data_IF_526161068859
#
_entry.id   IF_526161068859
#
_cell.length_a   1.000
_cell.length_b   1.000
_cell.length_c   1.000
_cell.angle_alpha   90.00
_cell.angle_beta   90.00
_cell.angle_gamma   90.00
#
_symmetry.space_group_name_H-M   'P 1'
#
loop_
_entity.id
_entity.type
_entity.pdbx_description
1 polymer ?
#
# COMPACT_ATOMS: atom_id res chain seq x y z
N UNK A 1 -3.37 17.74 7.89
CA UNK A 1 -3.79 18.26 6.39
C UNK A 1 -4.10 16.59 6.06
N UNK A 2 -3.10 15.88 6.48
CA UNK A 2 -2.89 14.76 5.79
C UNK A 2 -3.65 13.64 6.19
N UNK A 3 -3.73 13.31 7.69
CA UNK A 3 -4.74 12.40 8.04
C UNK A 3 -6.27 12.94 7.65
N UNK A 4 -6.51 14.26 8.04
CA UNK A 4 -7.68 14.36 7.29
C UNK A 4 -8.23 13.64 5.99
N UNK A 5 -7.27 14.26 5.33
CA UNK A 5 -7.37 13.14 3.83
C UNK A 5 -7.88 12.14 3.89
N UNK A 6 -6.89 11.28 4.47
CA UNK A 6 -6.82 9.95 4.40
C UNK A 6 -8.40 9.45 5.27
N UNK A 7 -8.79 10.39 6.27
CA UNK A 7 -10.27 9.66 6.66
C UNK A 7 -10.87 10.00 5.50
N UNK A 8 -11.44 10.99 5.10
CA UNK A 8 -12.07 11.33 3.69
C UNK A 8 -11.96 10.39 2.88
N UNK A 9 -11.00 9.75 2.02
CA UNK A 9 -10.59 8.65 1.49
C UNK A 9 -11.31 7.54 2.05
N UNK A 10 -10.84 6.98 3.19
CA UNK A 10 -11.25 5.78 3.53
C UNK A 10 -12.65 5.60 3.41
N UNK A 11 -13.55 6.04 3.71
CA UNK A 11 -14.92 6.04 3.49
C UNK A 11 -15.62 5.63 2.23
N UNK A 12 -14.99 5.74 1.29
CA UNK A 12 -14.95 5.75 -0.41
C UNK A 12 -14.15 3.80 -0.90
N UNK A 13 -13.58 3.65 0.35
CA UNK A 13 -12.91 2.52 -0.61
C UNK A 13 -13.30 1.02 0.82
N UNK A 14 -12.85 -0.24 -0.09
CA UNK A 14 -13.36 -1.02 0.56
C UNK A 14 -11.80 -2.03 1.00
N UNK A 15 -10.72 -2.15 0.52
CA UNK A 15 -9.71 -2.47 0.80
C UNK A 15 -8.50 -1.17 0.62
N UNK A 16 -7.48 -1.26 1.91
CA UNK A 16 -6.35 -0.59 2.29
C UNK A 16 -5.19 -1.26 1.67
N UNK A 17 -4.58 -1.21 1.13
CA UNK A 17 -3.77 -1.27 0.49
C UNK A 17 -2.06 -0.70 0.37
N UNK A 18 -1.52 -1.39 1.71
CA UNK A 18 -0.14 -0.83 2.04
C UNK A 18 1.17 -1.56 1.83
N UNK A 19 1.83 -0.61 0.97
CA UNK A 19 3.04 -0.80 0.51
C UNK A 19 4.29 -0.47 1.77
N UNK A 20 5.15 -1.55 1.92
CA UNK A 20 6.21 -0.94 2.79
C UNK A 20 7.49 -1.55 1.99
N UNK A 21 8.66 -0.64 3.05
CA UNK A 21 9.69 -1.21 2.84
C UNK A 21 10.18 -2.75 2.38
N UNK A 22 10.25 -3.76 2.06
CA UNK A 22 10.79 -5.12 2.89
C UNK A 22 11.95 -5.50 3.84
N UNK A 23 12.86 -4.09 3.65
CA UNK A 23 14.44 -3.65 4.27
C UNK A 23 13.96 -3.26 5.70
N UNK A 24 12.81 -2.55 5.91
CA UNK A 24 12.45 -1.52 7.17
C UNK A 24 10.85 -1.51 7.38
N UNK A 25 10.03 -3.26 7.36
CA UNK A 25 8.91 -2.71 6.86
C UNK A 25 8.37 -2.50 7.90
N UNK A 26 8.23 -2.22 9.19
CA UNK A 26 7.46 -1.51 10.37
C UNK A 26 7.82 -0.13 10.25
N UNK A 27 8.93 -0.13 9.94
CA UNK A 27 9.70 1.84 10.14
C UNK A 27 9.00 2.78 8.68
N UNK A 28 8.51 1.39 7.91
CA UNK A 28 8.30 2.24 6.69
C UNK A 28 6.55 2.29 6.64
N UNK A 29 6.13 2.11 7.62
CA UNK A 29 4.76 2.06 8.18
C UNK A 29 4.02 2.97 8.79
N UNK A 30 2.70 4.15 8.25
CA UNK A 30 2.39 5.03 8.56
C UNK A 30 1.06 4.45 9.65
N UNK A 31 1.90 4.79 11.17
CA UNK A 31 0.95 4.63 11.95
C UNK A 31 -0.44 4.86 12.26
N UNK A 32 -1.01 5.72 11.73
CA UNK A 32 -2.37 6.19 11.81
C UNK A 32 -3.21 4.82 11.25
N UNK A 33 -2.95 4.85 10.01
CA UNK A 33 -3.40 3.64 9.24
C UNK A 33 -4.10 2.20 9.70
N UNK A 34 -3.35 1.90 10.80
CA UNK A 34 -4.29 0.91 11.57
C UNK A 34 -5.70 1.05 12.41
N UNK A 35 -5.58 2.37 12.72
CA UNK A 35 -6.46 2.92 12.81
C UNK A 35 -7.91 3.33 12.18
N UNK A 36 -7.73 4.29 11.21
CA UNK A 36 -8.40 4.41 10.09
C UNK A 36 -8.76 3.74 9.16
N UNK A 37 -8.08 2.25 8.82
CA UNK A 37 -8.70 1.63 8.17
C UNK A 37 -9.23 0.11 8.75
N UNK A 38 -9.17 -0.27 10.27
CA UNK A 38 -9.40 -0.93 10.74
C UNK A 38 -10.75 -1.76 10.74
N UNK A 39 -11.58 -1.54 9.72
CA UNK A 39 -13.06 -1.79 9.16
C UNK A 39 -12.94 -2.28 8.09
N UNK A 40 -12.14 -2.01 7.62
CA UNK A 40 -11.56 -2.26 5.97
C UNK A 40 -10.97 -3.47 5.79
N UNK A 41 -11.14 -4.43 4.66
CA UNK A 41 -9.94 -5.40 4.22
C UNK A 41 -8.29 -4.83 4.21
N UNK A 42 -7.13 -5.39 4.86
CA UNK A 42 -5.88 -4.69 4.85
C UNK A 42 -4.75 -5.98 3.86
N UNK A 43 -3.92 -5.01 3.05
CA UNK A 43 -3.04 -5.57 2.14
C UNK A 43 -1.72 -5.22 2.46
N UNK A 44 -1.11 -5.88 2.90
CA UNK A 44 0.55 -5.47 2.86
C UNK A 44 1.31 -5.68 2.03
N UNK A 45 1.92 -5.31 0.90
CA UNK A 45 2.89 -5.14 -0.06
C UNK A 45 4.59 -5.19 0.47
N UNK A 46 4.76 -6.30 0.63
CA UNK A 46 6.91 -6.30 0.91
C UNK A 46 7.88 -5.40 -0.29
N UNK A 47 7.52 -4.21 -0.63
CA UNK A 47 8.43 -3.93 -2.03
C UNK A 47 9.19 -3.99 -1.31
N UNK A 48 10.18 -3.98 -2.59
CA UNK A 48 11.94 -3.84 -2.70
C UNK A 48 11.96 -5.72 -2.06
N UNK A 49 11.20 -6.39 -2.76
CA UNK A 49 11.82 -7.68 -1.73
C UNK A 49 12.84 -8.62 -2.36
N UNK A 50 13.49 -7.74 -3.58
CA UNK A 50 14.99 -8.69 -3.86
C UNK A 50 15.89 -7.99 -3.03
N UNK A 51 15.84 -6.96 -2.41
CA UNK A 51 16.78 -6.06 -1.58
C UNK A 51 16.92 -6.38 -0.22
N UNK A 52 15.89 -7.87 0.30
CA UNK A 52 16.06 -7.81 1.86
C UNK A 52 16.37 -9.43 1.62
N UNK A 53 17.04 -10.20 2.34
CA UNK A 53 16.87 -11.53 2.27
C UNK A 53 15.35 -12.49 2.59
N UNK A 54 15.47 -13.54 2.01
CA UNK A 54 14.50 -14.55 1.91
C UNK A 54 13.75 -14.92 3.36
N UNK A 55 14.38 -15.12 4.55
CA UNK A 55 14.36 -15.83 5.18
C UNK A 55 13.88 -14.83 6.36
N UNK A 56 14.12 -13.21 6.13
CA UNK A 56 13.50 -11.82 6.78
C UNK A 56 11.86 -11.64 6.39
N UNK A 57 11.83 -11.53 4.84
CA UNK A 57 10.87 -11.52 4.18
C UNK A 57 9.61 -12.77 4.82
N UNK A 58 10.11 -13.73 4.65
CA UNK A 58 9.42 -14.83 5.60
C UNK A 58 8.63 -14.65 6.62
N UNK A 59 9.79 -14.16 7.47
CA UNK A 59 9.24 -14.14 8.52
C UNK A 59 8.51 -12.74 8.90
N UNK A 60 8.26 -11.68 8.07
CA UNK A 60 7.45 -11.02 8.15
C UNK A 60 6.37 -10.85 7.54
N UNK A 61 5.97 -11.78 6.48
CA UNK A 61 5.19 -11.89 5.75
C UNK A 61 4.01 -12.63 6.66
N UNK A 62 4.92 -13.86 7.91
CA UNK A 62 3.76 -14.37 8.89
C UNK A 62 3.44 -13.85 9.56
N UNK A 63 4.73 -12.56 10.01
CA UNK A 63 3.85 -11.52 11.22
C UNK A 63 2.75 -10.85 11.25
N UNK A 64 2.83 -10.48 9.67
CA UNK A 64 1.66 -9.77 9.17
C UNK A 64 0.39 -10.73 9.19
N UNK A 65 0.47 -11.74 8.27
CA UNK A 65 -0.95 -12.83 8.72
C UNK A 65 -1.06 -12.82 10.02
N UNK A 66 -0.11 -13.40 10.52
CA UNK A 66 -0.81 -13.07 12.37
C UNK A 66 -1.82 -11.96 13.04
N UNK A 67 -1.77 -11.18 12.14
CA UNK A 67 -2.47 -9.75 12.73
C UNK A 67 -3.69 -9.57 11.86
N UNK A 68 -3.83 -10.86 11.12
CA UNK A 68 -5.08 -10.50 9.83
C UNK A 68 -5.00 -10.02 8.62
N UNK A 69 -3.76 -9.24 8.19
CA UNK A 69 -3.30 -9.12 6.97
C UNK A 69 -3.31 -9.90 5.80
N UNK A 70 -3.45 -9.39 5.01
CA UNK A 70 -2.68 -10.22 3.53
C UNK A 70 -1.56 -10.06 3.28
N UNK A 71 -0.64 -10.58 2.16
CA UNK A 71 0.48 -9.74 2.58
C UNK A 71 1.20 -10.71 0.80
N UNK A 72 1.44 -9.83 0.17
CA UNK A 72 2.66 -10.40 -1.24
C UNK A 72 4.01 -9.65 -1.10
N UNK A 73 4.92 -10.56 -1.16
CA UNK A 73 5.91 -9.99 -1.66
C UNK A 73 6.44 -9.56 -3.39
N UNK A 74 6.56 -8.37 -3.18
CA UNK A 74 6.47 -7.46 -4.31
C UNK A 74 8.09 -7.01 -5.05
N UNK A 75 8.40 -6.91 -6.48
CA UNK A 75 9.26 -6.43 -6.76
C UNK A 75 8.87 -5.57 -7.95
N UNK A 76 8.51 -4.42 -7.54
CA UNK A 76 7.48 -3.49 -8.68
C UNK A 76 8.11 -2.87 -9.83
N UNK A 77 9.77 -3.07 -9.79
CA UNK A 77 10.68 -2.87 -10.50
C UNK A 77 10.95 -4.34 -11.64
N UNK A 78 10.91 -4.93 -11.28
CA UNK A 78 11.07 -6.58 -11.80
C UNK A 78 9.97 -6.89 -12.54
N UNK A 79 8.34 -6.46 -12.10
CA UNK A 79 7.48 -7.28 -12.08
C UNK A 79 7.41 -8.31 -10.97
N UNK A 80 8.12 -8.52 -10.17
CA UNK A 80 7.46 -10.18 -9.27
C UNK A 80 6.51 -9.86 -8.31
N UNK A 81 5.72 -10.46 -8.12
CA UNK A 81 4.48 -10.79 -7.50
C UNK A 81 3.62 -9.96 -7.63
N UNK A 82 3.69 -8.87 -8.91
CA UNK A 82 2.26 -8.30 -9.34
C UNK A 82 1.29 -9.03 -9.76
N UNK A 83 1.87 -9.90 -10.84
CA UNK A 83 0.72 -10.91 -11.17
C UNK A 83 -0.34 -11.94 -10.31
N UNK A 84 0.30 -11.95 -9.05
CA UNK A 84 -0.38 -12.72 -7.79
C UNK A 84 -1.62 -11.42 -7.31
N UNK A 85 -1.31 -10.35 -7.35
CA UNK A 85 -2.12 -9.21 -6.27
C UNK A 85 -3.46 -8.91 -7.00
N UNK A 86 -4.01 -9.52 -8.03
CA UNK A 86 -5.56 -9.45 -8.49
C UNK A 86 -6.44 -10.73 -7.66
N UNK A 87 -5.30 -11.67 -7.47
CA UNK A 87 -6.20 -13.00 -6.54
C UNK A 87 -6.09 -12.81 -5.68
N UNK A 88 -5.58 -12.38 -4.85
CA UNK A 88 -5.08 -11.54 -3.51
C UNK A 88 -6.15 -10.11 -2.72
N UNK A 89 -6.13 -9.56 -3.72
CA UNK A 89 -7.59 -8.45 -3.84
C UNK A 89 -8.80 -9.75 -3.73
N UNK A 90 -9.19 -10.13 -4.80
CA UNK A 90 -10.31 -11.39 -4.73
C UNK A 90 -10.40 -11.53 -2.97
N UNK A 91 -9.66 -12.26 -2.66
CA UNK A 91 -9.54 -13.21 -1.81
C UNK A 91 -9.41 -12.41 -0.24
N UNK A 92 -8.79 -11.14 -0.42
CA UNK A 92 -8.72 -10.43 1.14
C UNK A 92 -10.42 -9.65 0.78
N UNK A 93 -11.21 -9.54 -0.33
CA UNK A 93 -12.73 -8.85 -0.28
C UNK A 93 -13.74 -9.64 -0.14
N UNK A 94 -13.17 -10.97 -0.12
CA UNK A 94 -14.67 -11.95 -0.44
C UNK A 94 -15.84 -11.51 0.62
N UNK A 95 -15.40 -11.31 0.97
CA UNK A 95 -16.81 -11.52 2.19
C UNK A 95 -17.87 -9.94 1.59
N UNK A 96 -17.36 -8.87 1.20
CA UNK A 96 -17.67 -7.96 1.00
C UNK A 96 -18.86 -8.46 -0.33
N UNK A 97 -17.39 -8.85 -1.28
CA UNK A 97 -17.94 -9.40 -2.64
C UNK A 97 -19.28 -10.44 -2.10
N UNK A 98 -18.94 -10.99 -1.27
CA UNK A 98 -20.50 -11.89 -0.99
C UNK A 98 -21.73 -11.04 -0.74
N UNK A 99 -21.74 -10.45 0.22
CA UNK A 99 -22.67 -9.32 0.84
C UNK A 99 -23.13 -9.09 -0.30
N UNK A 100 -22.55 -7.98 -1.23
CA UNK A 100 -22.73 -7.26 -2.02
C UNK A 100 -23.78 -8.24 -3.25
N UNK A 101 -23.57 -9.50 -3.34
CA UNK A 101 -24.47 -10.51 -4.35
C UNK A 101 -25.37 -10.70 -4.11
N UNK A 102 -25.14 -11.04 -2.51
CA UNK A 102 -27.03 -11.40 -1.76
C UNK A 102 -27.49 -10.66 -1.55
N UNK A 103 -26.90 -9.14 -2.13
CA UNK A 103 -28.27 -7.46 -1.70
C UNK A 103 -28.32 -7.33 -3.16
N UNK A 104 -27.96 -8.25 -4.76
CA UNK A 104 -28.45 -8.07 -6.11
C UNK A 104 -27.42 -7.29 -6.63
N UNK A 105 -26.39 -6.91 -5.86
CA UNK A 105 -25.10 -5.61 -6.26
C UNK A 105 -24.32 -6.74 -7.10
N UNK A 106 -24.51 -6.40 -8.29
CA UNK A 106 -23.69 -7.72 -9.42
C UNK A 106 -22.38 -6.57 -9.76
N UNK A 107 -21.26 -6.77 -10.31
CA UNK A 107 -20.15 -6.11 -10.77
C UNK A 107 -19.96 -5.04 -10.18
N UNK A 108 -20.28 -4.86 -8.89
CA UNK A 108 -19.16 -3.59 -8.58
C UNK A 108 -17.73 -3.70 -7.77
N UNK A 109 -17.03 -3.01 -8.87
CA UNK A 109 -15.66 -2.95 -8.43
C UNK A 109 -15.07 -2.67 -7.19
N UNK A 110 -14.11 -3.52 -6.88
CA UNK A 110 -13.30 -3.13 -5.30
C UNK A 110 -12.77 -2.40 -5.52
N UNK A 111 -13.06 -1.38 -4.68
CA UNK A 111 -11.96 0.39 -4.37
C UNK A 111 -11.15 0.24 -3.21
N UNK A 112 -9.60 0.11 -3.90
CA UNK A 112 -8.66 -0.03 -3.33
C UNK A 112 -8.06 1.10 -2.98
N UNK A 113 -7.54 1.64 -1.79
CA UNK A 113 -6.07 2.94 -1.74
C UNK A 113 -5.38 2.65 -1.04
N UNK A 114 -4.42 3.07 -2.50
CA UNK A 114 -2.88 2.79 -2.12
C UNK A 114 -2.52 3.95 -1.24
N UNK A 115 -1.74 3.51 -0.37
CA UNK A 115 -1.30 4.17 1.05
C UNK A 115 0.40 3.83 0.85
N UNK A 116 1.27 4.26 1.15
CA UNK A 116 2.54 4.22 1.09
C UNK A 116 3.55 5.82 1.78
N UNK A 117 4.51 5.68 2.49
CA UNK A 117 5.49 6.73 2.85
C UNK A 117 6.23 7.65 1.68
N UNK A 118 6.59 8.69 1.61
CA UNK A 118 7.63 8.65 0.15
C UNK A 118 8.50 7.80 -0.03
N UNK A 119 9.00 8.12 -1.06
CA UNK A 119 9.84 6.84 -2.02
C UNK A 119 10.11 5.53 -1.48
N UNK A 120 8.62 4.54 -1.28
CA UNK A 120 8.73 3.45 -0.64
C UNK A 120 8.57 2.67 -2.25
N UNK A 121 8.06 3.05 -3.07
CA UNK A 121 7.99 2.62 -4.91
C UNK A 121 6.52 2.28 -4.68
N UNK A 122 5.51 3.73 -4.74
CA UNK A 122 4.25 3.37 -4.67
C UNK A 122 3.94 3.43 -6.09
N UNK A 123 4.05 5.00 -6.73
CA UNK A 123 3.89 5.09 -8.35
C UNK A 123 4.53 3.97 -9.28
N UNK A 124 5.93 3.53 -9.17
CA UNK A 124 6.24 2.50 -9.46
C UNK A 124 5.41 0.97 -9.74
N UNK A 125 4.92 0.82 -8.10
CA UNK A 125 4.15 -0.37 -8.27
C UNK A 125 2.88 0.05 -9.11
N UNK A 126 1.99 0.88 -8.53
CA UNK A 126 0.40 1.33 -9.56
C UNK A 126 1.09 1.22 -11.07
N UNK A 127 1.99 1.90 -11.77
CA UNK A 127 2.59 1.59 -13.06
C UNK A 127 2.80 0.13 -13.58
N UNK A 128 3.42 -0.65 -12.65
CA UNK A 128 3.61 -2.04 -12.77
C UNK A 128 2.00 -2.69 -12.65
N UNK A 129 1.11 -2.53 -12.11
CA UNK A 129 0.17 -3.52 -11.59
C UNK A 129 -0.54 -2.68 -12.93
N UNK A 130 -0.94 -1.39 -13.78
CA UNK A 130 -2.24 -0.95 -14.28
C UNK A 130 -1.30 -1.48 -15.78
N UNK A 131 0.05 -2.07 -15.84
CA UNK A 131 0.76 -2.12 -17.49
C UNK A 131 0.94 -0.97 -18.11
N UNK A 132 0.75 0.23 -17.67
CA UNK A 132 0.86 1.76 -18.30
C UNK A 132 1.16 2.30 -17.21
N UNK A 133 1.80 3.83 -17.85
CA UNK A 133 2.46 4.87 -17.30
C UNK A 133 1.36 5.98 -16.81
N UNK A 134 0.20 5.81 -15.79
CA UNK A 134 -0.65 6.21 -15.28
C UNK A 134 -0.35 7.21 -13.83
N UNK A 135 0.92 6.61 -13.14
CA UNK A 135 1.20 7.54 -12.07
C UNK A 135 2.66 8.10 -12.16
N UNK A 136 2.56 9.22 -11.73
CA UNK A 136 3.55 10.26 -11.76
C UNK A 136 4.87 9.44 -10.52
N UNK A 137 5.71 9.62 -11.20
CA UNK A 137 7.15 8.55 -10.86
C UNK A 137 8.07 9.20 -10.10
N UNK A 138 8.69 8.96 -9.04
CA UNK A 138 10.44 10.31 -8.93
C UNK A 138 10.29 9.57 -7.55
N UNK A 139 11.51 9.86 -7.12
CA UNK A 139 12.36 10.18 -5.58
C UNK A 139 12.26 10.84 -4.54
N UNK A 140 11.20 11.94 -5.13
CA UNK A 140 11.24 13.09 -3.93
C UNK A 140 10.04 12.76 -3.19
N UNK A 141 9.72 13.65 -2.18
CA UNK A 141 8.54 13.22 -1.71
C UNK A 141 7.52 14.27 -2.33
N UNK A 142 6.04 13.72 -2.02
CA UNK A 142 5.36 14.82 -2.51
C UNK A 142 5.11 14.64 -4.44
N UNK A 143 6.40 13.50 -4.73
CA UNK A 143 5.58 13.00 -6.25
C UNK A 143 4.31 13.42 -6.77
N UNK A 144 3.49 12.51 -6.21
CA UNK A 144 1.91 12.49 -6.39
C UNK A 144 1.14 13.31 -5.63
N UNK A 145 0.24 14.01 -5.94
CA UNK A 145 -0.35 15.64 -5.70
C UNK A 145 -2.08 14.90 -5.99
N UNK A 146 -2.46 15.26 -4.57
CA UNK A 146 -3.95 14.42 -4.99
C UNK A 146 -4.56 14.03 -5.13
N UNK A 147 -5.57 13.38 -5.26
CA UNK A 147 -6.27 12.49 -5.56
C UNK A 147 -6.47 11.87 -7.25
N UNK A 148 -6.15 10.58 -7.32
CA UNK A 148 -6.02 9.90 -8.46
C UNK A 148 -6.41 8.66 -8.40
N UNK A 149 -7.90 8.34 -9.39
CA UNK A 149 -8.90 6.72 -9.82
C UNK A 149 -8.28 6.36 -10.63
N UNK A 150 -7.78 5.28 -10.63
CA UNK A 150 -6.92 4.73 -11.63
C UNK A 150 -7.68 3.25 -12.09
N UNK A 151 -8.57 3.07 -12.60
CA UNK A 151 -9.07 1.64 -13.19
C UNK A 151 -8.00 0.67 -13.84
N UNK A 152 -8.00 -0.73 -12.88
CA UNK A 152 -6.63 -1.51 -13.35
C UNK A 152 -7.71 -2.27 -14.60
N UNK A 153 -9.12 -2.97 -14.05
CA UNK A 153 -9.81 -3.72 -15.00
C UNK A 153 -11.25 -3.64 -14.77
N UNK A 154 -12.08 -4.15 -14.85
CA UNK A 154 -13.83 -4.05 -14.62
C UNK A 154 -14.06 -4.41 -12.95
N UNK A 155 -13.02 -5.16 -12.72
CA UNK A 155 -13.56 -5.59 -11.12
C UNK A 155 -12.28 -5.00 -10.19
N UNK A 156 -11.27 -4.00 -10.27
CA UNK A 156 -10.67 -3.25 -9.11
C UNK A 156 -10.79 -1.89 -10.10
N UNK A 157 -10.81 -0.90 -8.52
CA UNK A 157 -10.18 0.52 -8.87
C UNK A 157 -9.24 0.70 -7.74
N UNK A 158 -8.45 1.48 -8.22
CA UNK A 158 -7.45 1.99 -7.24
C UNK A 158 -7.27 3.32 -7.21
N UNK A 159 -7.10 4.09 -5.61
CA UNK A 159 -7.09 5.65 -5.33
C UNK A 159 -5.28 5.51 -5.28
N UNK A 160 -4.92 6.49 -5.82
CA UNK A 160 -3.35 6.48 -5.61
C UNK A 160 -2.91 8.60 -4.82
N UNK A 161 -3.03 8.16 -3.74
CA UNK A 161 -2.57 8.59 -2.69
C UNK A 161 -1.19 9.57 -2.52
N UNK A 162 -1.15 10.96 -2.14
CA UNK A 162 0.11 11.26 -1.90
C UNK A 162 0.90 10.42 -0.75
N UNK A 163 1.76 10.37 -1.15
CA UNK A 163 3.18 9.40 -0.16
C UNK A 163 3.26 10.52 1.02
N UNK A 164 2.75 10.31 2.53
CA UNK A 164 2.76 11.16 3.73
C UNK A 164 3.30 10.34 4.54
N UNK A 165 4.33 11.41 5.21
CA UNK A 165 4.97 11.24 6.35
C UNK A 165 4.30 11.52 7.93
N UNK A 166 4.18 10.93 8.72
CA UNK A 166 3.93 11.27 9.96
C UNK A 166 4.23 12.25 10.58
N UNK A 167 3.88 13.76 11.31
CA UNK A 167 4.68 14.79 11.58
C UNK A 167 5.46 14.57 12.33
N UNK A 168 5.78 13.35 13.32
CA UNK A 168 7.06 13.30 14.48
C UNK A 168 7.37 11.71 14.40
N UNK A 169 8.28 11.61 14.60
CA UNK A 169 9.21 10.64 14.59
C UNK A 169 9.47 10.35 16.03
N UNK A 170 8.35 9.16 16.81
CA UNK A 170 8.28 8.90 18.55
C UNK A 170 10.04 8.08 18.63
N UNK A 171 10.27 7.47 17.50
CA UNK A 171 11.33 6.37 17.69
C UNK A 171 12.52 7.33 16.53
N UNK A 172 13.95 7.43 17.06
CA UNK A 172 14.85 7.78 16.82
C UNK A 172 15.38 7.12 15.65
N UNK A 173 15.80 5.75 15.91
CA UNK A 173 15.48 4.67 14.91
C UNK A 173 15.11 4.52 14.12
N UNK A 174 13.65 5.12 13.89
CA UNK A 174 12.59 4.79 12.94
C UNK A 174 13.29 6.17 11.58
N UNK A 175 13.74 7.34 12.16
CA UNK A 175 13.99 8.30 11.42
C UNK A 175 15.21 7.90 10.69
N UNK A 176 16.38 6.98 11.16
CA UNK A 176 17.42 6.90 11.04
C UNK A 176 17.26 5.76 9.54
N UNK A 177 16.37 4.78 9.82
CA UNK A 177 15.74 3.81 9.07
C UNK A 177 15.45 4.45 7.86
N UNK A 178 14.76 5.31 7.98
CA UNK A 178 14.00 6.20 6.73
C UNK A 178 14.83 6.47 5.97
N UNK A 179 15.70 7.55 6.57
CA UNK A 179 17.02 8.20 5.52
C UNK A 179 17.84 7.25 4.95
N UNK A 180 18.11 6.23 5.29
CA UNK A 180 18.85 5.19 5.26
C UNK A 180 18.32 4.52 3.21
N UNK A 181 16.95 4.53 3.75
CA UNK A 181 16.36 3.65 2.28
C UNK A 181 15.91 5.02 1.65
N UNK A 182 16.11 6.40 2.07
CA UNK A 182 15.73 7.67 0.85
C UNK A 182 14.17 8.01 1.17
N UNK A 183 13.39 7.69 1.90
CA UNK A 183 12.23 8.51 2.42
C UNK A 183 11.87 9.70 2.88
N UNK A 184 13.31 10.01 3.43
CA UNK A 184 13.55 11.19 4.40
C UNK A 184 14.95 11.55 3.55
N UNK A 185 15.49 13.23 4.09
CA UNK A 185 16.22 13.53 3.66
C UNK A 185 17.14 13.10 4.97
N UNK A 186 18.55 13.28 4.70
CA UNK A 186 19.55 12.87 5.90
C UNK A 186 19.90 13.88 6.70
N UNK A 187 19.19 15.47 6.39
CA UNK A 187 18.93 16.31 7.38
C UNK A 187 18.27 16.60 8.56
N UNK A 188 18.55 15.41 9.39
CA UNK A 188 17.98 15.56 10.50
C UNK A 188 18.62 16.05 11.98
#
# INVERSE_FOLDING_TARGET
KAKRMMQENIKLIDLVIELVDARVPISSRNPDIDELGKNKARLILLNKSDLAEDKWNDAWSEYFREKGFSVVKVNSKKGGGIKSINGVIQEACKEKIERDRKRGILNRPVRAMVVGIPNVGKSTFINALAGKACAKTGNKPGVTKGKQWIRLNKNVELLDTPGILWPRFEDQAVGLKLAFIGSIKDEI
#
